data_IF_222888938780
#
_entry.id   IF_222888938780
#
_cell.length_a   1.000
_cell.length_b   1.000
_cell.length_c   1.000
_cell.angle_alpha   90.00
_cell.angle_beta   90.00
_cell.angle_gamma   90.00
#
_symmetry.space_group_name_H-M   'P 1'
#
loop_
_entity.id
_entity.type
_entity.pdbx_description
1 polymer ?
#
# COMPACT_ATOMS: atom_id res chain seq x y z
N UNK A 1 1.37 15.08 -5.45
CA UNK A 1 0.94 15.73 -4.36
C UNK A 1 0.56 13.97 -3.64
N UNK A 2 1.49 13.21 -2.61
CA UNK A 2 1.03 12.10 -2.14
C UNK A 2 0.92 12.10 -1.07
N UNK A 3 -1.25 11.89 -0.85
CA UNK A 3 -1.69 11.80 0.25
C UNK A 3 -1.15 10.68 1.09
N UNK A 4 -1.42 10.45 1.99
CA UNK A 4 -1.07 9.40 2.84
C UNK A 4 -2.14 8.25 2.99
N UNK A 5 -2.27 7.06 3.43
CA UNK A 5 -3.62 6.19 3.07
C UNK A 5 -4.89 6.92 3.99
N UNK A 6 -4.35 7.74 5.30
CA UNK A 6 -4.65 8.03 6.13
C UNK A 6 -5.35 10.30 5.84
N UNK A 7 -4.47 10.10 4.57
CA UNK A 7 -5.18 11.84 4.87
C UNK A 7 -4.20 12.90 5.34
N UNK A 8 -3.17 11.92 6.11
CA UNK A 8 -2.10 12.89 7.13
C UNK A 8 -1.20 12.93 6.26
N UNK A 9 -0.97 14.73 5.87
CA UNK A 9 0.42 14.98 5.50
C UNK A 9 1.42 15.48 6.48
N UNK A 10 2.40 14.87 6.45
CA UNK A 10 2.77 15.11 7.55
C UNK A 10 3.80 16.61 7.59
N UNK A 11 3.53 16.99 6.31
CA UNK A 11 4.37 18.46 5.41
C UNK A 11 3.11 19.58 6.08
N UNK A 12 2.05 19.83 6.54
CA UNK A 12 1.62 20.55 7.06
C UNK A 12 1.97 20.93 8.47
N UNK A 13 2.56 19.86 9.28
CA UNK A 13 3.27 20.66 10.62
C UNK A 13 4.21 20.93 10.74
N UNK A 14 4.36 22.05 11.64
CA UNK A 14 5.38 22.76 12.09
C UNK A 14 6.54 21.76 12.82
N UNK A 15 8.00 22.45 12.87
CA UNK A 15 8.51 21.73 13.36
C UNK A 15 8.46 21.37 15.21
N UNK A 16 7.71 22.12 15.46
CA UNK A 16 7.35 22.10 17.26
C UNK A 16 6.74 21.14 17.12
N UNK A 17 5.32 20.83 16.09
CA UNK A 17 3.98 19.95 16.44
C UNK A 17 4.77 18.75 15.68
N UNK A 18 5.33 18.40 15.11
CA UNK A 18 6.46 17.51 14.79
C UNK A 18 7.16 16.36 15.70
N UNK A 19 7.82 17.55 16.93
CA UNK A 19 8.63 17.27 17.59
C UNK A 19 7.56 16.60 19.26
N UNK A 20 6.48 17.37 19.10
CA UNK A 20 5.42 16.79 20.12
C UNK A 20 4.68 15.37 20.06
N UNK A 21 4.57 15.32 18.34
CA UNK A 21 3.82 13.89 18.30
C UNK A 21 5.06 12.59 18.02
N UNK A 22 5.59 13.43 17.68
CA UNK A 22 7.14 12.41 17.80
C UNK A 22 7.57 11.72 19.12
N UNK A 23 7.30 12.78 20.10
CA UNK A 23 7.54 12.61 21.58
C UNK A 23 6.44 11.66 22.16
N UNK A 24 5.24 11.99 21.81
CA UNK A 24 4.12 11.21 22.54
C UNK A 24 4.21 9.73 21.99
N UNK A 25 4.56 9.36 20.65
CA UNK A 25 4.16 8.29 20.05
C UNK A 25 5.66 7.59 20.75
N UNK A 26 6.84 8.48 20.89
CA UNK A 26 7.38 7.13 21.46
C UNK A 26 8.07 7.43 23.31
N UNK A 27 6.99 8.08 23.89
CA UNK A 27 6.80 7.89 25.31
C UNK A 27 5.77 6.82 25.67
N UNK A 28 4.76 6.29 24.49
CA UNK A 28 3.95 5.29 24.82
C UNK A 28 3.81 4.02 25.13
N UNK A 29 4.56 3.47 24.50
CA UNK A 29 5.67 2.37 24.97
C UNK A 29 5.91 2.07 26.24
N UNK A 30 6.72 3.38 26.66
CA UNK A 30 7.32 3.23 28.01
C UNK A 30 6.41 3.51 29.07
N UNK A 31 5.26 4.39 28.79
CA UNK A 31 4.63 4.62 30.20
C UNK A 31 3.24 3.38 29.93
N UNK A 32 2.79 2.93 28.78
CA UNK A 32 2.30 2.29 28.97
C UNK A 32 0.46 2.99 28.16
N UNK A 33 0.66 4.57 28.54
CA UNK A 33 -0.12 5.73 28.13
C UNK A 33 0.40 6.65 27.44
N UNK A 34 -0.89 7.41 27.15
CA UNK A 34 -0.40 8.99 26.97
C UNK A 34 0.92 9.80 27.76
N UNK A 35 1.60 10.66 27.53
CA UNK A 35 2.02 11.60 28.21
C UNK A 35 0.93 12.76 28.51
N UNK A 36 1.57 13.43 30.09
CA UNK A 36 0.28 14.26 30.19
C UNK A 36 1.15 15.53 29.78
N UNK A 37 0.12 16.78 29.48
CA UNK A 37 0.48 18.15 29.13
C UNK A 37 1.88 18.55 29.96
N UNK A 38 1.99 18.51 30.82
CA UNK A 38 3.12 19.03 31.56
C UNK A 38 4.57 18.33 31.69
N UNK A 39 4.14 17.17 31.18
CA UNK A 39 5.49 15.65 30.69
C UNK A 39 6.06 16.49 29.36
N UNK A 40 5.09 17.02 28.48
CA UNK A 40 5.38 17.19 27.42
C UNK A 40 6.22 18.68 27.21
N UNK A 41 5.55 19.22 27.99
CA UNK A 41 6.00 21.31 27.99
C UNK A 41 7.18 20.66 28.36
N UNK A 42 7.83 20.02 29.48
CA UNK A 42 8.93 19.85 30.40
C UNK A 42 9.86 19.29 29.19
N UNK A 43 9.86 18.22 28.70
CA UNK A 43 10.70 17.80 27.83
C UNK A 43 10.94 18.21 26.41
N UNK A 44 9.96 19.25 26.19
CA UNK A 44 10.08 20.09 24.98
C UNK A 44 10.52 21.48 24.96
N UNK A 45 10.60 22.08 26.41
CA UNK A 45 10.42 23.57 26.35
C UNK A 45 9.85 23.94 25.74
N UNK A 46 8.15 23.85 26.07
CA UNK A 46 7.46 24.54 25.66
C UNK A 46 6.56 24.99 27.26
N UNK A 47 6.14 26.11 27.03
CA UNK A 47 4.50 26.36 27.84
C UNK A 47 3.76 25.05 28.10
N UNK A 48 2.90 25.16 29.01
CA UNK A 48 1.88 24.58 29.00
C UNK A 48 0.48 24.93 28.28
N UNK A 49 0.61 26.13 27.78
CA UNK A 49 -0.57 26.57 27.10
C UNK A 49 0.35 26.19 25.23
N UNK A 50 1.11 26.45 24.98
CA UNK A 50 1.79 26.37 23.71
C UNK A 50 1.43 25.04 23.64
N UNK A 51 1.76 23.96 24.79
CA UNK A 51 1.65 22.44 24.26
C UNK A 51 -0.28 21.96 24.16
N UNK A 52 -0.97 22.60 25.04
CA UNK A 52 -2.49 22.48 24.75
C UNK A 52 -2.60 23.00 23.17
N UNK A 53 -2.06 24.27 22.76
CA UNK A 53 -2.75 24.84 21.20
C UNK A 53 -2.08 23.62 20.43
N UNK A 54 -0.85 23.36 20.49
CA UNK A 54 -0.36 22.04 19.76
C UNK A 54 -1.16 20.46 19.70
N UNK A 55 -1.58 20.05 20.68
CA UNK A 55 -2.76 19.24 20.56
C UNK A 55 -3.93 19.17 20.75
N UNK A 56 -4.37 20.17 20.40
CA UNK A 56 -5.79 20.88 19.91
C UNK A 56 -5.43 20.92 18.16
N UNK A 57 -4.27 21.07 17.76
CA UNK A 57 -4.48 21.18 16.72
C UNK A 57 -3.97 20.23 15.80
N UNK A 58 -3.36 19.09 16.40
CA UNK A 58 -2.93 17.51 15.98
C UNK A 58 -4.76 16.95 16.41
N UNK A 59 -5.22 17.36 17.15
CA UNK A 59 -6.83 16.55 17.41
C UNK A 59 -7.81 17.04 16.23
N UNK A 60 -7.38 18.26 15.50
CA UNK A 60 -8.15 19.01 14.30
C UNK A 60 -7.97 18.21 12.87
N UNK A 61 -6.39 17.58 13.30
CA UNK A 61 -5.59 16.85 12.09
C UNK A 61 -6.11 15.35 12.00
N UNK A 62 -6.66 15.24 12.81
CA UNK A 62 -7.12 14.09 13.16
C UNK A 62 -5.97 12.82 13.09
N UNK A 63 -4.76 13.41 14.12
CA UNK A 63 -3.55 12.73 14.42
C UNK A 63 -3.30 12.07 15.96
N UNK A 64 -4.18 12.76 16.74
CA UNK A 64 -4.61 12.59 17.91
C UNK A 64 -5.72 12.80 18.44
N UNK A 65 -6.30 12.12 19.42
CA UNK A 65 -7.93 12.54 20.19
C UNK A 65 -7.47 12.81 21.46
N UNK A 66 -8.12 14.17 21.84
CA UNK A 66 -8.34 14.52 23.39
C UNK A 66 -9.54 13.99 24.11
N UNK A 67 -9.73 13.90 25.21
CA UNK A 67 -10.56 13.60 25.56
C UNK A 67 -11.06 15.19 25.90
N UNK A 68 -12.88 15.05 25.73
CA UNK A 68 -13.53 16.64 25.85
C UNK A 68 -13.66 16.87 27.24
N UNK A 69 -13.82 16.29 28.32
CA UNK A 69 -13.66 16.83 29.45
C UNK A 69 -12.51 17.12 30.31
N UNK A 70 -11.72 15.78 30.15
CA UNK A 70 -9.95 16.38 30.80
C UNK A 70 -8.99 17.12 30.05
N UNK A 71 -9.33 17.09 28.53
CA UNK A 71 -8.33 17.93 27.71
C UNK A 71 -6.92 17.10 27.78
N UNK A 72 -7.24 15.29 28.14
CA UNK A 72 -6.18 13.86 27.98
C UNK A 72 -6.02 13.81 26.86
N UNK A 73 -5.14 13.19 26.58
CA UNK A 73 -4.88 12.47 25.44
C UNK A 73 -5.41 11.03 25.28
N UNK A 74 -6.64 11.30 24.61
CA UNK A 74 -7.42 9.39 24.54
C UNK A 74 -6.76 8.78 23.83
N UNK A 75 -6.18 9.19 22.26
CA UNK A 75 -5.56 8.29 21.53
C UNK A 75 -4.57 9.48 20.90
N UNK A 76 -3.52 8.49 20.31
CA UNK A 76 -2.65 9.06 19.70
C UNK A 76 -2.09 7.56 19.22
N UNK A 77 -2.68 7.76 17.05
CA UNK A 77 -2.35 6.41 16.25
C UNK A 77 -0.56 6.40 16.21
N UNK A 78 -0.50 4.84 16.60
CA UNK A 78 -1.48 3.72 16.31
C UNK A 78 -1.90 3.23 18.31
N UNK A 79 -1.95 4.23 19.02
CA UNK A 79 -2.13 3.90 20.33
C UNK A 79 -3.74 4.39 21.10
N UNK A 80 -3.76 3.89 21.69
CA UNK A 80 -5.11 3.97 22.50
C UNK A 80 -4.76 4.34 24.06
N UNK A 81 -5.35 5.16 24.80
CA UNK A 81 -5.05 5.37 26.24
C UNK A 81 -6.42 4.75 26.84
N UNK A 82 -7.33 4.57 26.29
CA UNK A 82 -8.81 3.44 26.39
C UNK A 82 -8.34 2.19 25.98
N UNK A 83 -8.72 1.26 26.72
CA UNK A 83 -8.44 -0.02 27.04
C UNK A 83 -9.26 -0.91 25.53
N UNK A 84 -8.73 -0.99 24.77
CA UNK A 84 -9.11 -1.88 23.73
C UNK A 84 -9.32 -4.09 23.26
N UNK A 85 -10.02 -4.31 22.67
CA UNK A 85 -9.34 -5.73 22.02
C UNK A 85 -7.94 -6.30 21.75
N UNK A 86 -7.03 -4.80 20.98
CA UNK A 86 -5.74 -5.00 20.34
C UNK A 86 -4.72 -4.81 21.15
N UNK A 87 -4.47 -5.86 22.39
CA UNK A 87 -3.62 -5.95 23.06
C UNK A 87 -2.34 -5.82 22.53
N UNK A 88 -1.17 -5.14 23.01
CA UNK A 88 0.27 -5.16 22.00
C UNK A 88 1.11 -5.48 23.06
N UNK A 89 2.08 -5.99 23.55
CA UNK A 89 2.82 -6.43 23.94
C UNK A 89 4.43 -6.78 23.37
N UNK A 90 5.52 -5.63 23.96
CA UNK A 90 6.58 -5.89 23.11
C UNK A 90 8.04 -6.45 23.61
N UNK A 91 8.43 -7.96 22.83
CA UNK A 91 8.84 -8.68 22.91
C UNK A 91 10.63 -8.18 23.43
N UNK A 92 11.32 -9.22 24.32
CA UNK A 92 12.63 -8.48 24.51
C UNK A 92 12.88 -6.66 24.90
N UNK A 93 12.01 -6.39 25.42
CA UNK A 93 12.47 -4.92 25.47
C UNK A 93 11.39 -4.71 27.00
N UNK A 94 12.01 -5.01 28.26
CA UNK A 94 11.95 -4.79 29.70
C UNK A 94 11.31 -3.44 30.07
N UNK A 95 11.75 -2.72 29.66
CA UNK A 95 10.94 -1.13 30.17
C UNK A 95 9.39 -0.94 29.49
N UNK A 96 9.39 -1.64 28.14
CA UNK A 96 7.90 -1.30 27.37
C UNK A 96 6.88 -1.46 28.50
N UNK A 97 5.94 -1.40 28.91
CA UNK A 97 4.77 -1.92 28.84
C UNK A 97 3.75 -2.41 28.01
N UNK A 98 2.71 -3.10 28.41
CA UNK A 98 1.71 -3.28 27.57
C UNK A 98 0.76 -2.00 26.96
N UNK A 99 0.33 -1.92 26.06
CA UNK A 99 -0.61 -0.91 25.03
C UNK A 99 -1.54 -1.37 24.22
N UNK A 100 -2.54 -0.89 23.84
CA UNK A 100 -3.61 -1.10 23.60
C UNK A 100 -3.33 0.23 22.30
N UNK A 101 -4.16 -0.70 21.17
CA UNK A 101 -4.20 -0.12 19.64
C UNK A 101 -5.27 -0.06 19.59
N UNK A 102 -5.58 1.37 18.56
CA UNK A 102 -7.00 1.58 17.59
C UNK A 102 -7.50 0.84 16.99
N UNK A 103 -6.91 -0.24 16.32
CA UNK A 103 -7.74 -0.94 15.25
C UNK A 103 -6.14 -2.26 15.22
N UNK A 104 -7.28 -3.15 14.55
CA UNK A 104 -6.08 -4.62 13.88
C UNK A 104 -4.72 -4.12 13.34
N UNK A 105 -4.94 -2.73 11.97
CA UNK A 105 -3.90 -2.17 11.21
C UNK A 105 -3.07 -1.77 12.09
N UNK A 106 -3.15 -1.13 13.41
CA UNK A 106 -2.78 0.03 14.24
C UNK A 106 -1.68 -1.08 15.14
N UNK A 107 -2.46 -2.15 15.21
CA UNK A 107 -1.73 -2.84 16.48
C UNK A 107 -0.36 -3.85 15.45
N UNK A 108 -0.49 -4.18 14.43
CA UNK A 108 0.53 -4.58 13.22
C UNK A 108 1.33 -3.62 12.92
N UNK A 109 1.02 -2.32 12.82
CA UNK A 109 2.07 -0.81 12.46
C UNK A 109 2.93 -0.59 13.54
N UNK A 110 2.54 -1.48 14.54
CA UNK A 110 3.60 -0.88 15.89
C UNK A 110 4.53 -1.25 15.66
N UNK A 111 5.38 -2.97 14.93
CA UNK A 111 6.30 -3.92 14.77
C UNK A 111 6.93 -2.64 13.87
N UNK A 112 7.07 -1.86 12.79
CA UNK A 112 7.67 -1.36 11.88
C UNK A 112 7.37 0.59 12.34
N UNK A 113 6.98 0.78 13.05
CA UNK A 113 7.29 2.30 13.55
C UNK A 113 7.85 2.61 14.98
N UNK A 114 8.01 1.29 15.42
CA UNK A 114 8.90 0.95 16.79
C UNK A 114 9.93 -0.10 16.49
N UNK A 115 9.98 -0.41 15.09
CA UNK A 115 11.56 -1.65 14.83
C UNK A 115 11.72 -2.71 16.52
N UNK A 116 10.68 -3.12 16.78
CA UNK A 116 10.27 -4.40 17.95
C UNK A 116 9.73 -5.41 17.33
N UNK A 117 10.06 -5.98 17.97
CA UNK A 117 8.84 -7.74 17.52
C UNK A 117 7.81 -7.11 18.94
N UNK A 118 6.88 -8.08 18.61
CA UNK A 118 5.69 -7.87 19.43
C UNK A 118 4.96 -8.71 19.61
N UNK A 119 3.71 -9.07 20.32
CA UNK A 119 2.62 -10.10 20.13
C UNK A 119 1.56 -9.56 20.50
N UNK A 120 0.68 -9.69 20.12
CA UNK A 120 -0.94 -9.35 19.67
C UNK A 120 -2.14 -10.34 20.62
N UNK A 121 -2.43 -9.68 21.06
CA UNK A 121 -3.52 -10.85 21.67
C UNK A 121 -5.30 -9.77 21.43
N UNK A 122 -6.28 -10.19 20.61
CA UNK A 122 -7.57 -9.75 20.75
C UNK A 122 -8.52 -10.64 20.24
N UNK A 123 -9.39 -10.55 20.14
CA UNK A 123 -11.02 -11.46 19.66
C UNK A 123 -11.66 -11.08 18.37
N UNK A 124 -12.15 -12.33 17.91
CA UNK A 124 -12.63 -11.95 16.80
C UNK A 124 -14.01 -11.06 16.90
N UNK A 125 -14.09 -9.97 16.07
CA UNK A 125 -14.77 -9.38 16.09
C UNK A 125 -16.39 -9.83 16.05
N UNK A 126 -16.47 -11.23 15.53
CA UNK A 126 -18.17 -12.33 14.74
C UNK A 126 -18.41 -12.94 15.84
N UNK A 127 -17.57 -13.27 16.35
CA UNK A 127 -17.79 -14.43 17.60
C UNK A 127 -16.99 -14.51 18.65
N UNK A 128 -15.98 -13.87 19.19
CA UNK A 128 -15.43 -13.21 20.50
C UNK A 128 -14.38 -14.30 20.83
N UNK A 129 -14.15 -15.47 19.94
CA UNK A 129 -12.75 -16.21 20.22
C UNK A 129 -11.84 -15.35 20.25
N UNK A 130 -10.82 -15.89 20.86
CA UNK A 130 -9.34 -15.47 20.95
C UNK A 130 -8.49 -15.14 19.82
N UNK A 131 -7.90 -14.48 19.26
CA UNK A 131 -6.88 -14.20 18.50
C UNK A 131 -5.73 -14.14 18.68
N UNK A 132 -4.05 -14.67 18.34
CA UNK A 132 -2.85 -14.33 18.73
C UNK A 132 -2.26 -14.19 17.65
N UNK A 133 -1.61 -12.98 17.32
CA UNK A 133 -0.61 -12.62 16.64
C UNK A 133 0.80 -12.92 17.00
N UNK A 134 2.11 -13.34 16.30
CA UNK A 134 3.61 -12.92 16.93
C UNK A 134 4.51 -12.43 15.37
N UNK A 135 4.47 -11.49 15.83
CA UNK A 135 5.51 -10.54 14.99
C UNK A 135 7.00 -10.12 15.19
N UNK A 136 7.98 -11.11 14.50
CA UNK A 136 9.71 -10.76 14.50
C UNK A 136 9.86 -10.60 13.31
N UNK A 137 11.04 -9.91 13.35
CA UNK A 137 11.69 -8.93 12.39
C UNK A 137 10.49 -8.32 11.12
N UNK A 138 9.92 -7.96 11.92
CA UNK A 138 8.88 -6.76 11.21
C UNK A 138 8.20 -7.76 10.43
N UNK A 139 8.10 -9.26 10.37
CA UNK A 139 7.22 -10.68 9.42
C UNK A 139 6.22 -11.04 10.87
N UNK A 140 4.82 -11.77 10.38
CA UNK A 140 3.85 -12.39 11.26
C UNK A 140 5.03 -13.96 11.04
N UNK A 141 5.14 -14.36 12.19
CA UNK A 141 5.70 -16.01 12.66
C UNK A 141 4.80 -16.69 13.27
N UNK A 142 3.73 -16.40 13.55
CA UNK A 142 2.72 -17.14 13.89
C UNK A 142 1.72 -16.31 14.53
N UNK A 143 0.26 -16.77 13.86
CA UNK A 143 -1.14 -16.99 14.69
C UNK A 143 -1.96 -17.86 14.60
N UNK A 144 -3.08 -17.63 15.74
CA UNK A 144 -4.39 -18.59 15.67
C UNK A 144 -5.10 -17.79 15.79
N UNK A 145 -6.50 -17.96 15.32
CA UNK A 145 -6.69 -18.87 14.14
C UNK A 145 -5.86 -18.91 12.99
N UNK A 146 -5.19 -20.27 12.03
CA UNK A 146 -4.53 -19.91 10.57
C UNK A 146 -5.04 -19.36 9.68
N UNK A 147 -6.57 -19.39 10.02
CA UNK A 147 -7.15 -18.42 8.85
C UNK A 147 -7.63 -16.88 9.18
N UNK A 148 -6.65 -16.34 10.39
CA UNK A 148 -7.23 -14.99 10.35
C UNK A 148 -7.04 -14.25 9.73
N UNK A 149 -7.58 -13.56 9.06
CA UNK A 149 -7.91 -12.21 8.13
C UNK A 149 -7.76 -11.03 9.24
N UNK A 150 -8.46 -9.38 7.85
CA UNK A 150 -8.98 -8.41 8.67
C UNK A 150 -9.23 -7.76 8.06
N UNK A 151 -10.91 -7.11 8.28
CA UNK A 151 -11.33 -6.27 7.23
C UNK A 151 -11.07 -5.03 7.48
N UNK A 152 -10.72 -4.30 6.13
CA UNK A 152 -9.76 -2.53 6.15
C UNK A 152 -10.97 -2.07 5.68
N UNK A 153 -11.34 -1.44 5.86
CA UNK A 153 -12.80 -0.52 5.64
C UNK A 153 -13.02 0.32 6.82
N UNK A 154 -14.57 1.20 6.40
CA UNK A 154 -14.87 1.83 7.33
C UNK A 154 -16.75 1.48 7.14
N UNK A 155 -17.26 2.00 8.14
CA UNK A 155 -18.75 1.74 8.61
C UNK A 155 -19.73 2.64 8.68
N UNK A 156 -18.86 4.22 8.71
CA UNK A 156 -19.34 5.61 8.43
C UNK A 156 -18.86 6.16 7.94
N UNK A 157 -19.25 7.61 7.99
CA UNK A 157 -18.22 8.97 7.68
C UNK A 157 -18.18 9.54 8.65
N UNK A 158 -16.67 9.87 8.75
CA UNK A 158 -16.17 10.97 9.39
C UNK A 158 -14.07 10.59 9.75
N UNK A 159 -13.78 11.28 10.90
CA UNK A 159 -12.78 11.13 11.45
C UNK A 159 -12.52 9.45 11.64
N UNK A 160 -10.99 9.05 11.48
CA UNK A 160 -10.62 7.62 11.37
C UNK A 160 -10.90 7.00 12.53
N UNK A 161 -10.91 7.46 13.70
CA UNK A 161 -11.42 7.02 15.40
C UNK A 161 -12.78 6.83 15.56
N UNK A 162 -13.79 7.26 15.16
CA UNK A 162 -14.88 7.18 14.75
C UNK A 162 -15.65 6.62 13.64
N UNK A 163 -14.91 6.41 12.52
CA UNK A 163 -15.54 5.86 11.39
C UNK A 163 -14.58 4.98 10.55
N UNK A 164 -13.25 4.38 11.23
CA UNK A 164 -12.42 3.64 10.15
C UNK A 164 -12.04 2.29 11.65
N UNK A 165 -11.46 2.88 12.52
CA UNK A 165 -11.11 2.05 13.55
C UNK A 165 -12.01 0.92 14.21
N UNK A 166 -13.37 1.79 14.18
CA UNK A 166 -14.18 0.41 14.48
C UNK A 166 -15.04 -0.52 13.36
N UNK A 167 -14.61 -0.24 12.52
CA UNK A 167 -14.52 -0.95 11.60
C UNK A 167 -13.55 -2.62 11.19
N UNK A 168 -12.39 -1.79 11.53
CA UNK A 168 -10.90 -2.28 11.18
C UNK A 168 -11.10 -3.42 12.30
N UNK A 169 -11.27 -4.94 12.08
CA UNK A 169 -10.94 -5.44 12.85
C UNK A 169 -10.44 -7.14 12.51
N UNK A 170 -10.00 -7.78 13.53
CA UNK A 170 -9.40 -9.20 13.10
C UNK A 170 -10.71 -10.16 13.49
N UNK A 171 -10.93 -11.15 12.30
CA UNK A 171 -11.73 -12.29 12.27
C UNK A 171 -11.02 -13.75 11.99
N UNK A 172 -11.64 -14.66 12.78
CA UNK A 172 -10.82 -16.25 12.37
C UNK A 172 -10.86 -16.44 10.99
N UNK A 173 -11.57 -16.28 10.07
CA UNK A 173 -12.35 -16.40 8.40
C UNK A 173 -12.26 -15.50 7.77
N UNK A 174 -12.61 -15.58 6.52
CA UNK A 174 -13.37 -14.43 5.33
C UNK A 174 -15.15 -14.58 5.58
N UNK A 175 -15.51 -16.45 6.22
CA UNK A 175 -16.81 -16.33 6.24
C UNK A 175 -17.37 -15.63 8.21
N UNK A 176 -16.48 -15.43 8.68
CA UNK A 176 -16.91 -14.98 9.75
C UNK A 176 -17.07 -12.91 9.91
N UNK A 177 -16.08 -12.65 8.61
CA UNK A 177 -16.36 -11.44 8.20
C UNK A 177 -17.95 -11.38 7.22
N UNK A 178 -18.06 -12.10 6.47
CA UNK A 178 -19.51 -11.90 5.94
C UNK A 178 -20.76 -12.43 7.15
N UNK A 179 -20.64 -12.74 8.12
CA UNK A 179 -21.51 -13.08 8.75
C UNK A 179 -21.55 -11.86 9.42
N UNK A 180 -20.53 -10.99 10.15
CA UNK A 180 -20.61 -9.59 10.63
C UNK A 180 -21.12 -8.38 9.53
N UNK A 181 -20.55 -8.73 8.48
CA UNK A 181 -21.24 -7.41 7.11
C UNK A 181 -22.35 -7.95 6.95
N UNK A 182 -23.45 -8.92 7.51
CA UNK A 182 -24.89 -9.00 7.48
C UNK A 182 -25.13 -8.05 8.49
N UNK A 183 -24.83 -7.04 9.57
CA UNK A 183 -24.78 -6.45 10.64
C UNK A 183 -25.03 -5.16 10.18
N UNK A 184 -23.97 -5.16 9.13
CA UNK A 184 -23.33 -3.73 9.02
C UNK A 184 -24.05 -2.63 7.58
N UNK A 185 -25.24 -2.52 7.32
CA UNK A 185 -25.38 -2.54 5.65
C UNK A 185 -24.56 -0.90 5.68
N UNK A 186 -23.37 -0.33 5.95
CA UNK A 186 -23.28 0.50 5.53
C UNK A 186 -21.17 0.54 5.47
N UNK A 187 -20.97 -0.58 5.81
CA UNK A 187 -19.47 -1.27 5.88
C UNK A 187 -19.06 -1.21 4.30
N UNK A 188 -18.09 -0.51 4.14
CA UNK A 188 -17.28 -0.05 2.84
C UNK A 188 -16.10 0.01 3.18
N UNK A 189 -16.09 -1.55 2.32
CA UNK A 189 -14.51 -2.03 2.53
C UNK A 189 -13.59 -3.46 1.65
N UNK A 190 -12.68 -3.94 2.30
CA UNK A 190 -12.29 -4.84 1.56
C UNK A 190 -12.16 -6.19 3.10
N UNK A 191 -11.85 -7.54 3.07
CA UNK A 191 -11.53 -8.56 3.51
C UNK A 191 -9.73 -8.66 2.98
N UNK A 192 -8.62 -8.43 3.45
CA UNK A 192 -7.29 -8.24 3.54
C UNK A 192 -6.58 -9.70 4.57
N UNK A 193 -5.72 -10.18 4.00
CA UNK A 193 -5.06 -11.17 4.99
C UNK A 193 -4.30 -10.60 6.15
N UNK A 194 -3.70 -10.91 6.71
CA UNK A 194 -2.88 -10.53 7.83
C UNK A 194 -1.70 -10.21 6.93
N UNK A 195 -0.82 -10.67 6.44
CA UNK A 195 -0.09 -10.03 6.20
C UNK A 195 0.21 -8.58 4.98
N UNK A 196 -1.48 -8.65 4.03
CA UNK A 196 -1.56 -7.13 3.58
C UNK A 196 -1.68 -6.28 4.51
N UNK A 197 -2.56 -6.46 5.69
CA UNK A 197 -3.13 -5.54 6.35
C UNK A 197 -1.46 -5.24 7.64
N UNK A 198 -0.59 -6.50 7.46
CA UNK A 198 0.87 -5.82 7.70
C UNK A 198 1.57 -4.43 7.25
N UNK A 199 1.23 -5.12 6.07
CA UNK A 199 1.93 -4.01 4.45
C UNK A 199 1.51 -2.71 4.89
N UNK A 200 -0.26 -2.47 5.08
CA UNK A 200 -0.71 -1.20 5.15
C UNK A 200 -0.26 -0.61 6.47
N UNK A 201 -0.28 -1.49 8.00
CA UNK A 201 0.36 -1.05 8.76
C UNK A 201 1.36 -0.37 8.69
N UNK A 202 2.85 -0.39 8.02
CA UNK A 202 3.69 -0.44 7.65
C UNK A 202 3.75 0.84 7.03
N UNK A 203 3.03 0.91 5.67
CA UNK A 203 3.11 2.17 4.78
C UNK A 203 2.07 3.53 6.05
N UNK A 204 1.32 3.21 6.77
CA UNK A 204 0.99 3.91 7.70
C UNK A 204 1.92 4.99 8.98
N UNK A 205 2.66 3.82 9.47
CA UNK A 205 3.39 4.08 10.47
C UNK A 205 4.49 4.25 10.36
N UNK A 206 5.40 3.23 9.69
CA UNK A 206 7.06 3.32 9.98
C UNK A 206 8.01 4.57 9.60
N UNK A 207 6.92 5.74 8.88
CA UNK A 207 7.98 6.59 8.55
C UNK A 207 7.65 7.95 9.89
N UNK A 208 6.75 7.45 10.83
CA UNK A 208 6.72 8.58 11.69
C UNK A 208 7.66 8.55 13.24
N UNK A 209 8.39 7.25 13.34
CA UNK A 209 9.29 7.38 14.51
C UNK A 209 10.49 6.93 13.78
N UNK A 210 10.92 6.43 12.72
CA UNK A 210 12.11 5.79 11.86
C UNK A 210 12.57 7.34 11.08
N UNK A 211 13.98 8.01 11.98
CA UNK A 211 14.01 9.17 10.53
C UNK A 211 14.66 8.18 9.79
N UNK A 212 14.11 8.78 8.62
CA UNK A 212 14.67 8.18 6.91
C UNK A 212 16.66 8.38 7.20
N UNK A 213 17.27 7.12 6.98
CA UNK A 213 18.56 7.13 6.98
C UNK A 213 19.25 8.07 5.49
N UNK A 214 19.56 8.91 5.38
CA UNK A 214 19.91 10.17 4.61
C UNK A 214 18.76 11.04 3.62
N UNK A 215 19.53 11.71 3.00
CA UNK A 215 19.18 13.26 2.82
C UNK A 215 18.05 13.44 2.09
N UNK A 216 17.33 14.71 1.65
CA UNK A 216 16.75 14.28 0.36
C UNK A 216 17.34 14.92 -0.67
N UNK A 217 17.39 13.90 -1.82
CA UNK A 217 18.63 14.43 -2.90
C UNK A 217 18.05 15.90 -3.86
N UNK A 218 18.70 16.93 -3.46
CA UNK A 218 18.20 17.68 -4.00
C UNK A 218 18.23 17.71 -5.38
N UNK A 219 17.31 17.88 -6.55
CA UNK A 219 17.09 17.55 -7.88
C UNK A 219 18.12 17.96 -8.86
N UNK A 220 18.96 17.38 -8.69
CA UNK A 220 20.33 17.94 -9.49
C UNK A 220 21.83 16.99 -8.98
N UNK A 221 22.41 16.49 -9.88
CA UNK A 221 23.40 15.56 -9.32
C UNK A 221 23.36 14.09 -9.09
N UNK A 222 23.22 13.01 -10.30
CA UNK A 222 23.66 12.19 -10.53
C UNK A 222 25.21 11.86 -10.20
N UNK A 223 25.41 10.96 -9.23
CA UNK A 223 26.28 9.95 -9.89
C UNK A 223 26.75 8.68 -9.68
N UNK A 224 26.96 7.70 -10.27
CA UNK A 224 26.49 6.26 -10.40
C UNK A 224 28.43 5.59 -9.69
N UNK A 225 28.28 4.76 -9.38
CA UNK A 225 29.19 3.44 -9.39
C UNK A 225 28.99 2.23 -8.14
N UNK A 226 28.46 1.07 -8.10
CA UNK A 226 28.90 -0.15 -8.57
C UNK A 226 29.95 -1.12 -7.81
N UNK A 227 30.10 -2.58 -8.06
CA UNK A 227 29.34 -3.33 -8.98
C UNK A 227 29.81 -4.92 -8.26
N UNK A 228 28.77 -5.90 -8.48
CA UNK A 228 29.09 -7.02 -8.60
C UNK A 228 28.03 -8.25 -7.65
N UNK A 229 27.36 -9.59 -8.40
CA UNK A 229 27.42 -9.96 -9.98
C UNK A 229 25.71 -10.41 -9.78
N UNK A 230 25.15 -11.26 -10.47
CA UNK A 230 25.21 -11.73 -11.99
C UNK A 230 24.25 -11.69 -12.77
N UNK A 231 24.13 -11.93 -14.13
CA UNK A 231 23.06 -12.55 -15.13
C UNK A 231 21.99 -11.46 -16.05
N UNK A 232 22.47 -10.03 -16.74
CA UNK A 232 22.32 -9.78 -17.92
C UNK A 232 20.48 -9.60 -18.01
N UNK A 233 20.06 -8.55 -17.31
CA UNK A 233 18.59 -7.83 -17.76
C UNK A 233 19.02 -6.01 -16.89
N UNK A 234 19.38 -5.39 -17.73
CA UNK A 234 19.72 -4.01 -17.76
C UNK A 234 19.68 -3.56 -19.14
N UNK A 235 18.44 -2.40 -19.36
CA UNK A 235 18.63 -1.90 -20.34
C UNK A 235 17.00 -1.59 -20.48
N UNK A 236 16.08 -1.35 -19.68
CA UNK A 236 14.75 -0.74 -19.56
C UNK A 236 13.92 0.58 -19.32
N UNK A 237 15.39 1.76 -18.86
CA UNK A 237 14.35 3.07 -18.80
C UNK A 237 14.27 3.53 -20.05
N UNK A 238 15.47 3.27 -21.05
CA UNK A 238 14.93 4.18 -22.15
C UNK A 238 13.55 3.02 -23.00
N UNK A 239 13.72 1.73 -23.06
CA UNK A 239 13.02 0.55 -23.13
C UNK A 239 11.33 1.11 -22.58
N UNK A 240 11.05 1.73 -21.46
CA UNK A 240 9.59 2.13 -20.86
C UNK A 240 9.27 2.91 -21.73
N UNK A 241 10.21 4.31 -21.82
CA UNK A 241 9.61 5.80 -22.88
C UNK A 241 9.26 5.30 -23.83
N UNK A 242 10.15 4.73 -24.10
CA UNK A 242 10.14 4.16 -25.85
C UNK A 242 8.88 3.32 -25.86
N UNK A 243 8.54 2.41 -24.79
CA UNK A 243 7.65 1.57 -25.26
C UNK A 243 5.98 2.35 -25.07
N UNK A 244 6.32 3.44 -23.78
CA UNK A 244 4.92 4.25 -23.79
C UNK A 244 4.74 4.62 -24.90
N UNK A 245 5.37 6.15 -25.57
CA UNK A 245 5.39 6.45 -27.05
C UNK A 245 5.21 5.94 -27.83
N UNK A 246 4.84 4.45 -28.63
CA UNK A 246 5.14 3.54 -28.74
C UNK A 246 3.59 3.19 -29.11
N UNK A 247 3.21 2.81 -27.82
CA UNK A 247 1.97 2.24 -27.21
C UNK A 247 1.04 3.89 -27.55
N UNK A 248 1.47 4.72 -26.74
CA UNK A 248 0.86 6.15 -27.30
C UNK A 248 0.26 6.42 -28.41
N UNK A 249 1.33 6.04 -29.69
CA UNK A 249 1.51 6.30 -30.77
C UNK A 249 0.57 5.47 -32.04
N UNK A 250 0.48 4.15 -31.43
CA UNK A 250 -0.35 3.15 -31.64
C UNK A 250 -1.81 3.05 -31.42
N UNK A 251 -2.12 4.08 -30.18
CA UNK A 251 -3.81 4.07 -29.82
C UNK A 251 -4.32 5.17 -30.09
N UNK A 252 -3.45 6.33 -30.30
CA UNK A 252 -4.29 7.74 -30.20
C UNK A 252 -3.71 8.05 -32.44
N UNK A 253 -3.13 7.27 -32.55
CA UNK A 253 -3.13 7.83 -34.31
C UNK A 253 -3.99 7.59 -34.63
N UNK A 254 -4.64 6.50 -35.01
CA UNK A 254 -5.92 5.93 -35.90
C UNK A 254 -6.54 6.40 -35.41
N UNK A 255 -6.83 7.11 -34.39
CA UNK A 255 -8.24 7.41 -33.69
C UNK A 255 -8.07 9.54 -34.45
N UNK A 256 -7.37 9.80 -34.15
CA UNK A 256 -6.87 11.22 -34.59
C UNK A 256 -7.05 11.38 -36.00
N UNK A 257 -6.60 10.01 -36.61
CA UNK A 257 -6.27 10.26 -37.97
C UNK A 257 -8.02 9.47 -38.52
N UNK A 258 -8.88 9.00 -38.04
CA UNK A 258 -10.33 8.53 -38.26
C UNK A 258 -11.28 9.90 -38.18
N UNK A 259 -10.53 10.77 -36.97
CA UNK A 259 -11.51 12.31 -36.52
C UNK A 259 -11.50 13.48 -37.63
N UNK A 260 -9.79 13.05 -38.66
CA UNK A 260 -9.31 14.26 -39.52
C UNK A 260 -9.98 13.62 -40.79
N UNK A 261 -10.22 12.30 -41.17
CA UNK A 261 -10.78 11.80 -42.34
C UNK A 261 -12.28 12.15 -42.76
N UNK A 262 -13.05 12.79 -41.93
CA UNK A 262 -14.40 13.36 -42.50
C UNK A 262 -14.36 14.32 -42.90
N UNK A 263 -13.76 15.08 -43.34
CA UNK A 263 -13.62 16.06 -44.11
C UNK A 263 -12.95 16.46 -45.12
N UNK A 264 -13.80 16.53 -46.10
CA UNK A 264 -13.31 16.36 -47.46
C UNK A 264 -11.80 17.27 -48.21
N UNK A 265 -11.47 17.04 -49.35
CA UNK A 265 -10.69 17.43 -50.14
C UNK A 265 -9.19 16.82 -50.67
N UNK A 266 -8.90 16.50 -51.89
CA UNK A 266 -7.89 16.07 -52.41
C UNK A 266 -6.82 16.65 -52.64
N UNK A 267 -6.31 17.87 -51.59
CA UNK A 267 -5.50 18.83 -51.86
C UNK A 267 -5.07 19.39 -50.44
N UNK A 268 -4.49 18.78 -49.13
CA UNK A 268 -3.68 19.58 -48.14
C UNK A 268 -2.58 18.65 -47.91
N UNK A 269 -1.72 19.24 -47.06
CA UNK A 269 -0.70 19.36 -46.57
C UNK A 269 -0.39 17.60 -46.35
N UNK A 270 -0.89 16.25 -46.86
CA UNK A 270 -0.51 15.23 -46.01
C UNK A 270 0.05 14.15 -47.04
N UNK A 271 -0.04 14.96 -48.21
CA UNK A 271 0.70 13.76 -49.08
C UNK A 271 2.25 13.48 -48.58
N UNK A 272 3.34 13.89 -47.88
CA UNK A 272 3.81 13.50 -47.43
C UNK A 272 4.01 11.77 -46.34
N UNK A 273 2.45 11.80 -45.75
CA UNK A 273 2.37 10.76 -44.60
C UNK A 273 1.98 9.50 -45.45
N UNK A 274 1.20 9.41 -46.90
CA UNK A 274 1.23 8.28 -47.33
C UNK A 274 2.10 7.87 -47.64
N UNK A 275 3.36 8.40 -47.99
CA UNK A 275 4.84 8.09 -48.28
C UNK A 275 5.32 7.36 -46.86
N UNK A 276 4.80 7.68 -45.79
CA UNK A 276 5.62 6.96 -44.20
C UNK A 276 4.93 5.79 -44.03
N UNK A 277 3.37 5.55 -44.08
CA UNK A 277 2.72 4.31 -44.01
C UNK A 277 2.83 3.60 -45.21
N UNK A 278 3.35 3.77 -46.43
CA UNK A 278 3.79 2.90 -47.08
C UNK A 278 5.57 2.66 -47.19
N UNK A 279 5.76 3.07 -46.91
CA UNK A 279 7.03 2.30 -45.87
C UNK A 279 7.04 1.30 -45.20
N UNK A 280 5.96 1.42 -44.03
CA UNK A 280 5.63 0.87 -42.87
C UNK A 280 5.05 -0.26 -43.42
N UNK A 281 4.08 -0.72 -44.72
CA UNK A 281 3.69 -2.01 -44.93
C UNK A 281 4.78 -2.85 -45.02
N UNK A 282 5.93 -2.93 -44.90
CA UNK A 282 7.53 -4.62 -45.35
C UNK A 282 7.60 -4.42 -43.86
N UNK A 283 7.59 -3.43 -43.06
CA UNK A 283 7.20 -4.25 -41.52
C UNK A 283 5.97 -4.39 -40.34
N UNK A 284 4.95 -4.50 -41.62
CA UNK A 284 3.88 -5.29 -40.56
C UNK A 284 3.94 -6.56 -40.42
N UNK A 285 4.60 -7.45 -41.42
CA UNK A 285 4.79 -9.19 -40.61
C UNK A 285 5.23 -9.26 -39.32
N UNK A 286 6.44 -8.28 -39.22
CA UNK A 286 7.69 -8.04 -38.32
C UNK A 286 7.18 -7.51 -36.93
N UNK A 287 6.07 -6.90 -36.85
CA UNK A 287 4.75 -6.42 -35.61
C UNK A 287 4.29 -7.26 -35.02
N UNK A 288 3.46 -8.01 -36.21
CA UNK A 288 2.54 -9.04 -35.85
C UNK A 288 3.74 -10.21 -35.24
N UNK A 289 5.06 -10.49 -36.18
CA UNK A 289 5.71 -11.53 -35.08
C UNK A 289 6.33 -10.73 -33.63
N UNK A 290 6.36 -9.86 -33.50
CA UNK A 290 6.44 -9.64 -32.33
C UNK A 290 5.50 -9.55 -30.97
N UNK A 291 4.15 -9.41 -31.62
CA UNK A 291 3.51 -9.15 -30.52
C UNK A 291 2.75 -11.04 -30.35
N UNK A 292 2.74 -11.98 -31.11
CA UNK A 292 2.92 -12.93 -31.03
C UNK A 292 3.90 -13.85 -30.12
N UNK A 293 5.15 -13.53 -30.27
CA UNK A 293 6.31 -13.88 -28.94
C UNK A 293 5.91 -13.25 -28.11
N UNK A 294 5.86 -11.95 -27.74
CA UNK A 294 5.49 -11.50 -26.32
C UNK A 294 4.13 -11.76 -25.87
N UNK A 295 2.76 -12.39 -26.58
CA UNK A 295 2.09 -13.19 -26.37
C UNK A 295 2.70 -14.58 -25.40
N UNK A 296 4.03 -15.03 -26.66
CA UNK A 296 4.04 -16.13 -26.50
C UNK A 296 4.53 -16.99 -25.00
N UNK A 297 5.77 -15.55 -24.77
CA UNK A 297 6.27 -15.32 -23.84
C UNK A 297 5.32 -15.21 -22.35
N UNK A 298 4.16 -14.69 -22.29
CA UNK A 298 3.54 -14.27 -21.63
C UNK A 298 2.56 -15.23 -21.06
N UNK A 299 2.13 -16.26 -21.76
CA UNK A 299 1.71 -17.20 -21.62
C UNK A 299 2.66 -18.24 -21.15
N UNK A 300 4.14 -18.57 -21.57
CA UNK A 300 5.15 -19.20 -21.19
C UNK A 300 5.10 -19.25 -20.12
N UNK A 301 5.41 -17.87 -19.00
CA UNK A 301 5.18 -17.45 -17.88
C UNK A 301 4.14 -17.63 -16.98
N UNK A 302 2.89 -17.89 -17.79
CA UNK A 302 1.75 -17.80 -16.86
C UNK A 302 1.42 -19.57 -15.98
N UNK A 303 1.89 -20.10 -17.07
CA UNK A 303 1.64 -21.66 -17.15
C UNK A 303 2.64 -22.54 -16.85
N UNK A 304 4.12 -22.05 -16.90
CA UNK A 304 5.17 -22.28 -16.07
C UNK A 304 4.89 -22.99 -14.62
N UNK A 305 5.20 -23.74 -14.09
CA UNK A 305 4.76 -24.31 -13.04
C UNK A 305 5.74 -23.64 -12.03
N UNK A 306 5.83 -23.37 -11.19
CA UNK A 306 6.91 -22.69 -9.80
C UNK A 306 7.70 -23.73 -9.49
N UNK A 307 9.00 -23.61 -9.99
CA UNK A 307 10.12 -25.22 -9.33
C UNK A 307 10.26 -24.64 -7.68
N UNK A 308 9.95 -25.45 -7.04
CA UNK A 308 10.27 -25.10 -5.48
C UNK A 308 11.33 -25.74 -4.94
N UNK A 309 12.47 -24.99 -4.78
CA UNK A 309 13.74 -25.39 -4.51
C UNK A 309 13.72 -25.74 -3.20
N UNK A 310 13.75 -27.17 -2.88
CA UNK A 310 13.86 -27.73 -1.57
C UNK A 310 15.15 -27.49 -1.21
N UNK A 311 16.08 -26.86 -0.40
CA UNK A 311 17.30 -26.93 -0.03
C UNK A 311 16.92 -28.12 1.40
N UNK A 312 17.76 -29.49 1.44
CA UNK A 312 17.27 -29.86 2.27
C UNK A 312 17.85 -29.30 3.93
N UNK A 313 17.19 -30.37 4.96
CA UNK A 313 16.88 -30.32 6.45
C UNK A 313 16.08 -28.82 7.15
N UNK A 314 15.44 -27.99 6.61
CA UNK A 314 13.96 -27.71 7.26
C UNK A 314 13.15 -27.04 6.09
N UNK A 315 11.97 -27.20 6.27
CA UNK A 315 10.70 -27.31 6.32
C UNK A 315 10.66 -26.39 4.72
N UNK A 316 10.03 -27.46 3.61
CA UNK A 316 9.75 -26.52 2.35
C UNK A 316 8.71 -25.30 2.34
N UNK A 317 9.38 -24.16 2.86
CA UNK A 317 8.00 -22.77 2.52
C UNK A 317 7.97 -22.23 1.09
N UNK A 318 6.66 -22.79 1.03
CA UNK A 318 5.80 -22.82 -0.77
C UNK A 318 5.50 -20.63 -0.94
N UNK A 319 6.37 -20.37 -1.42
CA UNK A 319 6.48 -19.03 -1.61
C UNK A 319 4.89 -18.78 -2.54
N UNK A 320 4.05 -18.30 -1.93
CA UNK A 320 2.59 -18.20 -2.84
C UNK A 320 2.87 -16.87 -3.72
N UNK A 321 3.67 -16.79 -4.67
CA UNK A 321 3.34 -16.10 -5.79
C UNK A 321 1.56 -16.39 -6.74
N UNK A 322 1.48 -15.14 -6.38
CA UNK A 322 0.01 -14.61 -6.99
C UNK A 322 -0.14 -15.72 -8.71
N UNK A 323 -0.89 -16.35 -8.32
CA UNK A 323 -1.71 -17.28 -9.57
C UNK A 323 -1.73 -16.15 -10.63
N UNK A 324 -1.17 -15.76 -11.92
CA UNK A 324 -1.14 -15.26 -13.01
C UNK A 324 -3.28 -15.30 -13.20
N UNK A 325 -3.59 -14.29 -13.46
CA UNK A 325 -4.92 -14.02 -13.90
C UNK A 325 -5.47 -14.27 -14.93
N UNK A 326 -5.08 -15.81 -15.52
CA UNK A 326 -5.56 -16.59 -16.69
C UNK A 326 -6.61 -15.74 -17.44
N UNK A 327 -7.45 -15.47 -16.78
CA UNK A 327 -8.77 -14.81 -17.58
C UNK A 327 -8.04 -13.22 -18.16
N UNK A 328 -7.22 -12.84 -17.91
CA UNK A 328 -7.58 -11.31 -18.83
C UNK A 328 -6.35 -11.60 -19.50
N UNK A 329 -5.45 -12.40 -19.45
CA UNK A 329 -4.18 -12.98 -20.69
C UNK A 329 -4.80 -13.11 -21.66
N UNK A 330 -5.77 -14.16 -21.50
CA UNK A 330 -7.00 -14.85 -22.67
C UNK A 330 -7.58 -13.49 -23.21
N UNK A 331 -8.20 -12.69 -22.44
CA UNK A 331 -9.01 -11.40 -22.99
C UNK A 331 -7.82 -10.34 -24.20
N UNK A 332 -6.64 -10.44 -23.34
CA UNK A 332 -5.47 -9.86 -24.53
C UNK A 332 -5.61 -10.35 -25.02
N UNK A 333 -5.03 -11.77 -25.45
CA UNK A 333 -4.50 -12.10 -26.27
C UNK A 333 -6.14 -12.78 -27.94
N UNK A 334 -7.18 -12.70 -26.99
CA UNK A 334 -8.51 -12.46 -28.33
C UNK A 334 -8.58 -11.10 -28.86
N UNK A 335 -8.42 -10.08 -28.15
CA UNK A 335 -8.70 -8.57 -28.02
C UNK A 335 -7.07 -8.45 -29.91
N UNK A 336 -6.24 -8.83 -29.25
CA UNK A 336 -4.64 -8.83 -30.06
C UNK A 336 -5.13 -9.51 -31.58
N UNK A 337 -5.63 -10.83 -31.53
CA UNK A 337 -6.09 -11.66 -32.63
C UNK A 337 -7.30 -10.40 -33.62
N UNK A 338 -7.73 -10.27 -32.86
CA UNK A 338 -9.04 -9.70 -33.90
C UNK A 338 -8.48 -8.15 -34.66
N UNK A 339 -7.56 -7.45 -33.68
CA UNK A 339 -6.77 -6.24 -34.94
C UNK A 339 -5.91 -7.13 -35.37
N UNK A 340 -5.40 -8.02 -35.28
CA UNK A 340 -4.27 -8.96 -36.29
C UNK A 340 -5.15 -8.80 -37.84
N UNK A 341 -6.38 -9.61 -37.25
CA UNK A 341 -7.44 -9.82 -38.65
C UNK A 341 -7.78 -9.09 -39.23
N UNK A 342 -8.21 -8.24 -38.17
CA UNK A 342 -9.58 -6.62 -38.88
C UNK A 342 -9.29 -6.74 -40.05
N UNK A 343 -8.17 -6.35 -40.74
CA UNK A 343 -7.71 -5.62 -41.88
C UNK A 343 -7.83 -6.60 -43.16
N UNK A 344 -7.99 -7.96 -42.79
CA UNK A 344 -7.94 -9.34 -43.57
C UNK A 344 -10.08 -9.12 -43.91
N UNK A 345 -10.38 -8.67 -43.03
CA UNK A 345 -12.22 -8.82 -43.10
C UNK A 345 -12.31 -7.45 -43.87
N UNK A 346 -11.76 -6.42 -43.55
CA UNK A 346 -12.01 -5.05 -44.11
C UNK A 346 -11.20 -5.10 -45.64
N UNK A 347 -10.60 -6.06 -46.08
CA UNK A 347 -10.04 -6.10 -47.73
C UNK A 347 -10.90 -7.06 -48.22
N UNK A 348 -11.58 -7.43 -47.78
CA UNK A 348 -13.30 -8.24 -48.55
C UNK A 348 -14.17 -7.42 -49.19
#
# INVERSE_FOLDING_TARGET
>A
MAGTMLGWDQHILSAQEKAVRRYILAQYPLRGQAPTVQEISQALDLTPDATKTILQRLHELDMLGLDPEASSIRLAYPFSSVPTPYVVKFDQWPEAKTVYAQCAIDALGMAFMLRRDLSITSACASCAKAIAITVRDQTIVAHNPSETVVWAGTIQEGPVAASACPAINFFCSAAHVDGWLQRQPNAAGSVVTLGEALYIGKAIFEPLLVTPSHPSPDPLESHEAGLSATGTVASTSIAGLVAAFLASLCCIGPLVFTALSVGVGATGALAATAGFLKALLPYRPVFVALTLLLLGISFYHAYRKPSSVCMTETGCVARSARGPNRKLLWLIAALALVLVLAPYWLAL
#
